data_IF_659728711744
#
_entry.id   IF_659728711744
#
_cell.length_a   1.000
_cell.length_b   1.000
_cell.length_c   1.000
_cell.angle_alpha   90.00
_cell.angle_beta   90.00
_cell.angle_gamma   90.00
#
_symmetry.space_group_name_H-M   'P 1'
#
loop_
_entity.id
_entity.type
_entity.pdbx_description
1 polymer ?
#
# COMPACT_ATOMS: atom_id res chain seq x y z
N UNK A 1 3.28 0.24 -15.37
CA UNK A 1 2.67 0.91 -14.41
C UNK A 1 3.06 -0.42 -13.56
N UNK A 2 3.00 -0.25 -12.16
CA UNK A 2 3.37 -0.86 -10.95
C UNK A 2 2.26 -2.31 -10.74
N UNK A 3 2.32 -2.93 -10.83
CA UNK A 3 0.89 -4.07 -10.62
C UNK A 3 0.44 -4.30 -9.09
N UNK A 4 1.50 -3.76 -8.41
CA UNK A 4 1.56 -4.34 -6.60
C UNK A 4 1.06 -3.29 -5.92
N UNK A 5 1.08 -1.88 -6.31
CA UNK A 5 0.75 -0.87 -5.58
C UNK A 5 -0.48 -0.33 -5.97
N UNK A 6 -1.13 -0.04 -4.64
CA UNK A 6 -2.41 0.53 -5.08
C UNK A 6 -2.34 1.91 -3.61
N UNK A 7 -3.43 3.02 -4.39
CA UNK A 7 -3.06 4.14 -3.55
C UNK A 7 -4.41 4.60 -3.35
N UNK A 8 -5.02 5.80 -2.46
CA UNK A 8 -6.30 6.43 -1.90
C UNK A 8 -6.04 7.41 -0.97
N UNK A 9 -6.55 8.71 -1.63
CA UNK A 9 -6.50 9.73 -0.94
C UNK A 9 -7.46 9.89 0.71
N UNK A 10 -6.69 10.75 1.86
CA UNK A 10 -7.72 11.16 2.69
C UNK A 10 -8.21 12.84 2.24
N UNK A 11 -8.97 13.24 2.29
CA UNK A 11 -8.94 14.61 1.92
C UNK A 11 -9.36 15.10 3.13
N UNK A 12 -9.30 14.72 4.63
CA UNK A 12 -9.01 15.25 5.52
C UNK A 12 -8.60 14.70 6.57
N UNK A 13 -7.28 14.82 7.21
CA UNK A 13 -6.35 14.15 8.57
C UNK A 13 -7.88 13.77 9.55
N UNK A 14 -9.02 14.44 10.02
CA UNK A 14 -10.13 14.61 10.81
C UNK A 14 -10.86 13.40 10.42
N UNK A 15 -10.91 12.30 9.38
CA UNK A 15 -11.71 11.07 8.96
C UNK A 15 -10.76 9.54 9.84
N UNK A 16 -9.37 10.34 10.24
CA UNK A 16 -8.81 9.22 10.89
C UNK A 16 -9.53 9.04 12.22
N UNK A 17 -9.79 8.07 12.89
CA UNK A 17 -10.25 7.74 14.45
C UNK A 17 -8.88 7.88 14.75
N UNK A 18 -9.46 8.78 16.51
CA UNK A 18 -7.87 9.29 16.91
C UNK A 18 -7.14 10.29 16.89
N UNK A 19 -7.58 11.28 15.33
CA UNK A 19 -6.80 12.37 15.79
C UNK A 19 -7.33 13.65 16.19
N UNK A 20 -7.02 14.53 17.05
CA UNK A 20 -7.27 15.33 17.89
C UNK A 20 -7.58 16.61 16.66
N UNK A 21 -8.81 17.32 16.72
CA UNK A 21 -8.77 18.69 16.37
C UNK A 21 -7.75 19.71 16.79
N UNK A 22 -7.18 20.08 16.16
CA UNK A 22 -5.97 21.24 16.17
C UNK A 22 -6.34 22.48 15.58
N UNK A 23 -7.15 23.70 15.39
CA UNK A 23 -7.39 24.50 15.03
C UNK A 23 -6.18 25.02 14.62
N UNK A 24 -4.96 25.70 14.60
CA UNK A 24 -3.60 25.74 14.52
C UNK A 24 -3.11 25.29 13.47
N UNK A 25 -3.36 24.01 13.11
CA UNK A 25 -2.57 23.12 12.05
C UNK A 25 -3.38 23.16 10.98
N UNK A 26 -4.69 23.39 10.94
CA UNK A 26 -5.54 23.89 9.76
C UNK A 26 -6.20 22.37 9.11
N UNK A 27 -6.63 22.57 7.95
CA UNK A 27 -7.47 21.49 6.84
C UNK A 27 -6.32 21.04 6.30
N UNK A 28 -5.73 19.88 6.56
CA UNK A 28 -4.92 18.80 5.56
C UNK A 28 -5.41 17.51 4.98
N UNK A 29 -5.46 16.99 3.85
CA UNK A 29 -5.53 15.80 3.74
C UNK A 29 -4.43 15.11 3.44
N UNK A 30 -3.97 13.59 2.32
CA UNK A 30 -2.80 12.85 2.18
C UNK A 30 -3.28 12.00 1.22
N UNK A 31 -2.33 11.70 0.38
CA UNK A 31 -1.87 10.66 -0.33
C UNK A 31 -2.00 9.40 -0.04
N UNK A 32 -2.34 8.34 0.15
CA UNK A 32 -1.46 6.74 0.81
C UNK A 32 -1.39 5.97 -0.10
N UNK A 33 0.45 5.84 -0.24
CA UNK A 33 0.42 4.78 -1.51
C UNK A 33 1.16 3.83 -0.32
N UNK A 34 -0.03 2.58 -0.92
CA UNK A 34 0.60 0.63 -0.30
C UNK A 34 0.80 -0.13 -1.03
N UNK A 35 2.38 -0.26 -0.99
CA UNK A 35 3.21 -1.22 -1.71
C UNK A 35 3.31 -2.83 -1.36
N UNK A 36 2.40 -3.81 -1.98
CA UNK A 36 2.65 -5.22 -1.32
C UNK A 36 3.77 -6.08 -2.32
N UNK A 37 4.37 -6.61 -1.50
CA UNK A 37 5.41 -7.50 -1.94
C UNK A 37 5.32 -9.06 -1.29
N UNK A 38 5.79 -10.01 -2.41
CA UNK A 38 6.00 -11.42 -1.27
C UNK A 38 7.10 -11.50 -0.68
N UNK A 39 7.16 -12.09 -0.03
CA UNK A 39 8.50 -12.76 1.09
C UNK A 39 9.52 -12.77 -0.16
N UNK A 40 10.45 -12.16 0.06
CA UNK A 40 12.11 -12.66 -1.04
C UNK A 40 12.64 -11.64 -1.86
N UNK A 41 11.35 -10.87 -1.88
CA UNK A 41 11.34 -9.38 -2.72
C UNK A 41 12.46 -8.79 -3.01
N UNK A 42 13.43 -9.02 -1.41
CA UNK A 42 14.95 -8.32 -0.98
C UNK A 42 16.11 -8.37 -2.43
N UNK A 43 16.03 -9.57 -2.85
CA UNK A 43 16.68 -10.14 -3.73
C UNK A 43 17.23 -9.18 -5.24
N UNK A 44 15.90 -7.86 -5.13
CA UNK A 44 16.17 -6.96 -6.26
C UNK A 44 16.48 -6.12 -5.65
N UNK A 45 17.26 -5.87 -4.38
CA UNK A 45 17.16 -4.49 -3.51
C UNK A 45 19.09 -4.40 -2.88
N UNK A 46 19.02 -5.62 -2.72
CA UNK A 46 20.18 -6.39 -1.94
C UNK A 46 21.69 -6.09 -2.48
N UNK A 47 22.75 -5.26 -2.14
CA UNK A 47 23.81 -5.13 -2.87
C UNK A 47 24.26 -6.37 -3.33
N UNK A 48 24.68 -7.90 -2.89
CA UNK A 48 25.33 -8.84 -3.00
C UNK A 48 24.29 -9.73 -3.71
N UNK A 49 25.03 -10.05 -4.70
CA UNK A 49 24.26 -11.12 -5.52
C UNK A 49 23.34 -10.76 -6.09
N UNK A 50 22.58 -9.41 -6.45
CA UNK A 50 21.50 -8.69 -6.76
C UNK A 50 20.89 -9.56 -8.22
N UNK A 51 19.56 -9.63 -7.82
CA UNK A 51 19.24 -10.57 -9.18
C UNK A 51 17.68 -10.01 -9.80
N UNK A 52 17.16 -10.43 -10.92
CA UNK A 52 15.78 -9.81 -11.58
C UNK A 52 14.81 -10.92 -10.46
N UNK A 53 13.48 -9.93 -9.88
CA UNK A 53 12.42 -11.14 -9.97
C UNK A 53 11.89 -11.76 -10.62
N UNK A 54 11.44 -12.78 -10.80
CA UNK A 54 10.81 -13.31 -11.88
C UNK A 54 9.26 -12.67 -11.91
N UNK A 55 9.06 -13.51 -12.79
CA UNK A 55 7.37 -12.52 -13.59
C UNK A 55 5.93 -13.41 -12.40
N UNK A 56 5.85 -14.84 -12.10
CA UNK A 56 5.63 -15.76 -11.51
C UNK A 56 5.53 -15.04 -9.67
N UNK A 57 6.64 -14.76 -9.27
CA UNK A 57 6.58 -14.07 -7.48
C UNK A 57 6.01 -12.37 -7.69
N UNK A 58 5.35 -12.03 -8.59
CA UNK A 58 4.87 -10.65 -8.97
C UNK A 58 3.29 -10.79 -8.63
N UNK A 59 2.79 -9.81 -8.00
CA UNK A 59 1.85 -9.99 -7.63
C UNK A 59 0.81 -9.35 -8.50
N UNK A 60 -0.64 -10.81 -8.91
CA UNK A 60 -1.56 -9.51 -9.27
C UNK A 60 -2.25 -8.63 -8.74
N UNK A 61 -3.26 -7.52 -9.66
CA UNK A 61 -3.97 -7.06 -8.59
C UNK A 61 -5.21 -6.99 -8.28
N UNK A 62 -6.06 -9.13 -8.55
CA UNK A 62 -6.88 -9.58 -8.46
C UNK A 62 -6.33 -10.26 -6.92
N UNK A 63 -5.05 -10.99 -6.74
CA UNK A 63 -4.20 -11.19 -5.72
C UNK A 63 -3.98 -10.27 -4.53
N UNK A 64 -3.62 -8.99 -4.75
CA UNK A 64 -3.64 -7.94 -3.92
C UNK A 64 -4.88 -7.70 -3.49
N UNK A 65 -6.17 -7.48 -3.97
CA UNK A 65 -7.83 -7.26 -3.81
C UNK A 65 -7.86 -8.81 -2.96
N UNK A 66 -7.87 -9.90 -3.20
CA UNK A 66 -7.92 -10.91 -2.24
C UNK A 66 -7.25 -10.54 -1.09
N UNK A 67 -6.08 -10.69 -0.62
CA UNK A 67 -5.77 -10.09 0.08
C UNK A 67 -5.85 -9.47 1.27
N UNK A 68 -6.36 -8.01 0.45
CA UNK A 68 -6.73 -6.86 1.20
C UNK A 68 -8.15 -7.80 1.65
N UNK A 69 -9.28 -7.73 0.97
CA UNK A 69 -10.53 -8.57 1.86
C UNK A 69 -10.54 -9.59 3.09
N UNK A 70 -9.31 -10.52 2.89
CA UNK A 70 -8.89 -11.40 3.62
C UNK A 70 -8.78 -11.14 4.89
N UNK A 71 -7.39 -10.01 4.58
CA UNK A 71 -6.79 -10.00 5.72
C UNK A 71 -7.08 -8.67 6.85
N UNK A 72 -7.41 -7.61 5.75
CA UNK A 72 -7.94 -6.34 6.56
C UNK A 72 -9.16 -5.91 6.69
N UNK A 73 -9.89 -6.80 6.29
CA UNK A 73 -11.55 -7.10 6.04
C UNK A 73 -12.40 -6.20 4.94
N UNK A 74 -11.67 -4.92 4.03
CA UNK A 74 -12.12 -4.61 3.30
C UNK A 74 -13.13 -4.54 2.01
N UNK A 75 -14.04 -4.33 2.41
CA UNK A 75 -14.78 -4.21 0.46
C UNK A 75 -14.20 -3.25 -0.56
N UNK A 76 -14.14 -4.12 -1.57
CA UNK A 76 -13.64 -3.35 -3.20
C UNK A 76 -14.81 -3.09 -3.47
N UNK A 77 -15.43 -1.66 -3.81
CA UNK A 77 -16.28 -1.31 -4.40
C UNK A 77 -15.76 -1.10 -5.81
#
# INVERSE_FOLDING_TARGET
VSLNTFSFGIDEHLRIPGTRYDPELGIFGMDICVSLERPGFRIARRKRCKSKIPSKVRISPLEAACYMMHEFNVQII
#
